data_IF_504883042486
#
_entry.id   IF_504883042486
#
_cell.length_a   1.000
_cell.length_b   1.000
_cell.length_c   1.000
_cell.angle_alpha   90.00
_cell.angle_beta   90.00
_cell.angle_gamma   90.00
#
_symmetry.space_group_name_H-M   'P 1'
#
loop_
_entity.id
_entity.type
_entity.pdbx_description
1 polymer ?
#
# COMPACT_ATOMS: atom_id res chain seq x y z
N UNK A 1 21.24 -2.11 16.94
CA UNK A 1 21.64 -2.13 15.60
C UNK A 1 23.41 -0.80 15.28
N UNK A 2 24.17 -1.32 14.84
CA UNK A 2 25.54 -0.47 14.96
C UNK A 2 24.92 0.64 13.81
N UNK A 3 24.31 0.42 12.85
CA UNK A 3 24.07 1.60 11.87
C UNK A 3 22.85 2.43 12.05
N UNK A 4 22.49 1.98 13.08
CA UNK A 4 20.89 2.93 14.04
C UNK A 4 22.34 3.92 14.53
N UNK A 5 23.09 3.54 15.86
CA UNK A 5 23.64 4.19 16.15
C UNK A 5 24.58 5.39 15.78
N UNK A 6 24.91 4.91 14.84
CA UNK A 6 25.29 5.71 13.92
C UNK A 6 24.61 7.17 13.46
N UNK A 7 23.79 7.05 13.34
CA UNK A 7 22.99 7.98 12.39
C UNK A 7 22.19 8.68 13.70
N UNK A 8 21.69 8.19 15.00
CA UNK A 8 20.44 8.50 15.56
C UNK A 8 21.47 10.27 16.18
N UNK A 9 22.76 10.15 16.55
CA UNK A 9 23.10 11.41 17.22
C UNK A 9 23.09 12.43 16.21
N UNK A 10 22.55 12.10 14.88
CA UNK A 10 22.10 13.32 13.66
C UNK A 10 20.85 13.43 13.78
N UNK A 11 19.95 13.06 14.40
CA UNK A 11 18.51 13.70 14.16
C UNK A 11 18.01 12.21 13.04
N UNK A 12 18.81 11.59 12.86
CA UNK A 12 17.95 10.40 11.62
C UNK A 12 17.80 9.24 12.31
N UNK A 13 16.65 8.51 12.01
CA UNK A 13 15.76 7.19 12.01
C UNK A 13 16.37 6.21 10.97
N UNK A 14 15.96 4.77 11.66
CA UNK A 14 16.15 3.65 10.28
C UNK A 14 14.86 2.79 10.69
N UNK A 15 13.86 2.47 10.08
CA UNK A 15 12.41 1.60 10.50
C UNK A 15 12.48 0.67 9.42
N UNK A 16 13.10 -0.79 9.58
CA UNK A 16 12.24 -1.48 8.58
C UNK A 16 12.01 -3.28 10.02
N UNK A 17 11.10 -4.18 8.89
CA UNK A 17 10.87 -4.93 9.48
C UNK A 17 12.17 -6.07 9.68
N UNK A 18 13.82 -5.89 9.28
CA UNK A 18 14.43 -6.52 9.94
C UNK A 18 15.21 -5.87 11.15
N UNK A 19 14.58 -5.30 11.74
CA UNK A 19 15.25 -4.65 13.01
C UNK A 19 14.67 -5.00 14.16
N UNK A 20 15.30 -5.63 15.38
CA UNK A 20 14.80 -5.79 16.89
C UNK A 20 13.65 -5.14 16.98
N UNK A 21 12.49 -5.88 17.83
CA UNK A 21 11.35 -5.09 18.02
C UNK A 21 11.50 -3.94 19.05
N UNK A 22 12.57 -4.31 20.20
CA UNK A 22 12.91 -2.97 20.94
C UNK A 22 13.64 -1.39 20.25
N UNK A 23 14.54 -1.64 19.10
CA UNK A 23 14.70 -0.79 18.24
C UNK A 23 13.82 -0.38 17.36
N UNK A 24 12.92 -1.06 17.19
CA UNK A 24 11.87 -0.63 16.23
C UNK A 24 10.82 0.32 17.09
N UNK A 25 10.57 -0.08 18.18
CA UNK A 25 9.68 0.88 19.55
C UNK A 25 10.03 2.63 19.90
N UNK A 26 11.58 1.80 20.12
CA UNK A 26 12.44 3.33 19.77
C UNK A 26 12.79 4.54 19.49
N UNK A 27 12.48 3.58 18.11
CA UNK A 27 12.73 4.56 16.98
C UNK A 27 11.34 5.34 16.81
N UNK A 28 10.04 4.50 16.71
CA UNK A 28 8.58 5.53 16.63
C UNK A 28 8.69 6.12 17.99
N UNK A 29 9.24 5.55 19.01
CA UNK A 29 8.61 6.74 20.58
C UNK A 29 9.53 8.02 20.23
N UNK A 30 11.08 8.07 19.73
CA UNK A 30 11.92 8.91 19.38
C UNK A 30 11.60 9.92 18.06
N UNK A 31 11.10 9.34 16.89
CA UNK A 31 10.04 10.01 16.18
C UNK A 31 9.17 10.93 16.72
N UNK A 32 8.22 9.94 17.33
CA UNK A 32 7.33 10.76 17.75
C UNK A 32 6.94 11.83 19.07
N UNK A 33 8.13 12.03 19.26
CA UNK A 33 8.63 12.99 20.27
C UNK A 33 9.59 14.01 19.87
N UNK A 34 9.78 13.68 18.72
CA UNK A 34 10.90 14.89 17.67
C UNK A 34 12.13 15.09 17.98
N UNK A 35 12.27 14.24 18.70
CA UNK A 35 13.85 13.66 18.71
C UNK A 35 14.40 13.36 17.31
N UNK A 36 14.08 12.92 16.40
CA UNK A 36 14.35 12.31 15.43
C UNK A 36 13.55 13.24 14.20
N UNK A 37 14.40 13.89 12.99
CA UNK A 37 13.70 14.91 12.34
C UNK A 37 13.18 14.01 10.97
N UNK A 38 14.36 13.12 10.60
CA UNK A 38 14.15 12.59 9.44
C UNK A 38 14.45 10.55 9.88
N UNK A 39 13.09 9.99 9.65
CA UNK A 39 12.80 8.57 9.44
C UNK A 39 12.89 8.13 8.13
N UNK A 40 13.87 7.07 7.96
CA UNK A 40 14.05 6.33 6.40
C UNK A 40 13.18 5.17 7.19
N UNK A 41 12.12 4.88 6.24
CA UNK A 41 11.74 3.22 6.55
C UNK A 41 11.07 2.86 5.30
N UNK A 42 11.25 1.53 5.40
CA UNK A 42 10.21 0.53 4.25
C UNK A 42 9.13 0.19 4.07
N UNK A 43 8.34 0.06 3.13
CA UNK A 43 6.76 0.34 2.67
C UNK A 43 5.83 -0.22 4.14
N UNK A 44 5.96 -1.37 4.50
CA UNK A 44 5.72 -2.05 5.64
C UNK A 44 4.91 -0.89 6.87
N UNK A 45 6.29 0.02 7.20
CA UNK A 45 5.66 0.97 7.85
C UNK A 45 3.98 1.37 7.64
N UNK A 46 3.62 2.10 6.20
CA UNK A 46 2.87 2.62 5.51
C UNK A 46 1.35 2.00 6.38
N UNK A 47 1.16 0.64 6.16
CA UNK A 47 0.50 -0.21 7.01
C UNK A 47 0.65 -0.51 8.29
N UNK A 48 1.77 -1.02 8.87
CA UNK A 48 1.90 -1.73 10.21
C UNK A 48 1.49 -0.40 11.26
N UNK A 49 1.91 0.56 11.35
CA UNK A 49 2.28 1.69 12.52
C UNK A 49 1.18 3.09 12.19
N UNK A 50 0.70 3.55 13.13
CA UNK A 50 0.40 4.82 13.07
C UNK A 50 0.96 5.87 13.40
N UNK A 51 2.20 6.13 12.86
CA UNK A 51 3.32 7.01 12.76
C UNK A 51 3.02 8.37 11.67
N UNK A 52 2.41 9.37 12.10
CA UNK A 52 2.30 10.57 11.27
C UNK A 52 3.41 11.74 11.11
N UNK A 53 3.71 12.02 9.76
CA UNK A 53 4.92 12.88 9.58
C UNK A 53 4.32 14.23 8.81
N UNK A 54 4.54 15.55 9.20
CA UNK A 54 4.49 16.63 8.76
C UNK A 54 4.96 16.71 6.97
N UNK A 55 5.91 16.34 6.62
CA UNK A 55 6.12 15.43 5.03
C UNK A 55 6.48 13.73 4.81
N UNK A 56 6.00 13.67 3.88
CA UNK A 56 6.03 12.04 3.91
C UNK A 56 7.28 12.28 2.01
N UNK A 57 8.33 11.39 2.12
CA UNK A 57 8.81 11.59 0.49
C UNK A 57 8.78 9.84 0.02
N UNK A 58 8.34 9.49 -1.04
CA UNK A 58 8.41 8.60 -1.42
C UNK A 58 9.47 8.50 -2.72
N UNK A 59 10.78 7.76 -2.10
CA UNK A 59 12.32 7.75 -2.74
C UNK A 59 11.64 6.69 -4.16
N UNK A 60 11.69 6.66 -5.06
CA UNK A 60 11.36 5.52 -6.02
C UNK A 60 10.10 5.00 -5.87
N UNK A 61 9.27 4.73 -7.64
CA UNK A 61 8.33 3.96 -7.47
C UNK A 61 8.13 2.49 -7.37
N UNK A 62 9.32 1.73 -7.43
CA UNK A 62 9.19 0.17 -7.91
C UNK A 62 9.37 0.01 -6.78
N UNK A 63 9.38 -1.54 -6.98
CA UNK A 63 9.99 -2.70 -5.77
C UNK A 63 10.78 -3.65 -6.41
N UNK A 64 11.37 -4.78 -6.22
CA UNK A 64 11.17 -6.00 -6.80
C UNK A 64 10.31 -6.89 -6.09
N UNK A 65 9.95 -8.07 -7.72
CA UNK A 65 8.95 -8.63 -7.47
C UNK A 65 9.67 -10.15 -7.48
N UNK A 66 9.61 -11.10 -6.71
CA UNK A 66 10.59 -12.14 -6.28
C UNK A 66 9.83 -13.10 -6.92
N UNK A 67 8.35 -13.04 -7.57
CA UNK A 67 7.87 -14.41 -8.03
C UNK A 67 8.23 -13.95 -9.59
N UNK A 68 8.10 -12.69 -10.11
CA UNK A 68 8.27 -12.24 -11.43
C UNK A 68 10.20 -12.15 -11.75
N UNK A 69 10.73 -11.60 -10.78
CA UNK A 69 12.18 -11.78 -10.81
C UNK A 69 12.47 -10.46 -11.84
N UNK A 70 11.55 -9.12 -11.70
CA UNK A 70 11.34 -7.98 -12.39
C UNK A 70 11.13 -6.75 -11.05
N UNK A 71 11.71 -5.52 -11.56
CA UNK A 71 10.94 -4.50 -10.98
C UNK A 71 9.47 -4.16 -11.75
N UNK A 72 8.62 -4.03 -10.58
CA UNK A 72 7.23 -3.82 -10.89
C UNK A 72 7.20 -2.34 -9.91
N UNK A 73 5.62 -1.74 -10.43
CA UNK A 73 5.76 -0.76 -9.69
C UNK A 73 4.89 -0.67 -8.48
N UNK A 74 5.11 0.12 -7.26
CA UNK A 74 4.21 0.31 -6.19
C UNK A 74 2.56 0.14 -6.85
N UNK A 75 1.33 -0.63 -6.22
CA UNK A 75 0.29 -0.34 -5.90
C UNK A 75 -0.04 1.14 -5.59
N UNK A 76 -1.02 1.19 -6.03
CA UNK A 76 -1.46 2.32 -6.02
C UNK A 76 -2.22 2.56 -4.39
N UNK A 77 -2.96 1.35 -3.70
CA UNK A 77 -2.83 1.49 -2.55
C UNK A 77 -1.67 1.58 -1.56
N UNK A 78 -0.97 1.01 -1.98
CA UNK A 78 0.68 1.28 -1.19
C UNK A 78 1.13 2.71 -0.91
N UNK A 79 0.90 3.20 -2.24
CA UNK A 79 0.89 4.70 -2.30
C UNK A 79 0.29 5.55 -2.13
N UNK A 80 -1.06 5.27 -1.41
CA UNK A 80 -2.08 5.93 -0.95
C UNK A 80 -1.90 5.87 0.45
N UNK A 81 -1.74 4.50 0.97
CA UNK A 81 -1.02 4.97 2.42
C UNK A 81 0.15 5.59 2.58
N UNK A 82 1.16 5.35 2.11
CA UNK A 82 2.39 6.27 2.12
C UNK A 82 1.95 7.71 2.50
N UNK A 83 1.12 7.80 1.36
CA UNK A 83 0.82 9.71 0.98
C UNK A 83 0.25 10.34 2.57
N UNK A 84 -0.63 9.37 2.82
CA UNK A 84 -2.02 9.22 4.28
C UNK A 84 -0.86 9.57 5.33
N UNK A 85 0.33 9.16 5.42
CA UNK A 85 1.39 9.58 6.65
C UNK A 85 1.38 10.79 6.86
N UNK A 86 1.18 11.76 5.46
CA UNK A 86 1.66 13.36 5.34
C UNK A 86 0.61 13.93 6.25
N UNK A 87 0.92 14.91 7.62
CA UNK A 87 0.14 15.84 7.97
C UNK A 87 0.05 14.96 9.26
N UNK A 88 0.22 15.68 10.60
CA UNK A 88 -0.36 14.96 11.69
C UNK A 88 -1.85 15.86 11.79
N UNK A 89 -2.58 14.98 12.37
CA UNK A 89 -3.87 15.67 12.64
C UNK A 89 -3.68 16.61 13.86
N UNK A 90 -4.34 17.62 13.74
CA UNK A 90 -4.71 18.35 15.15
C UNK A 90 -3.37 19.00 15.59
N UNK A 91 -2.19 19.37 14.55
CA UNK A 91 -1.00 19.54 15.01
C UNK A 91 -0.86 20.58 13.43
N UNK A 92 0.04 19.97 12.55
CA UNK A 92 -0.53 20.59 11.34
C UNK A 92 -1.20 21.19 10.62
N UNK A 93 -0.92 22.63 10.14
CA UNK A 93 -1.82 23.22 9.29
C UNK A 93 -2.13 22.49 7.59
N UNK A 94 -0.96 22.56 7.07
CA UNK A 94 -0.66 21.67 5.70
C UNK A 94 0.11 20.42 6.01
N UNK A 95 0.01 19.52 5.17
CA UNK A 95 0.69 18.54 5.02
C UNK A 95 1.71 18.62 3.55
N UNK A 96 2.91 17.83 3.53
CA UNK A 96 3.39 17.39 2.01
C UNK A 96 3.81 16.29 1.40
N UNK A 97 3.58 15.40 0.60
CA UNK A 97 3.83 14.40 0.28
C UNK A 97 4.43 14.68 -1.50
N UNK A 98 6.12 14.37 -1.24
CA UNK A 98 6.61 14.45 -2.10
C UNK A 98 7.21 12.80 -3.09
N UNK A 99 6.62 13.16 -4.06
CA UNK A 99 6.49 11.48 -4.75
C UNK A 99 7.85 11.34 -5.87
N UNK A 100 8.92 10.84 -5.95
CA UNK A 100 10.46 10.95 -6.54
C UNK A 100 10.25 9.63 -7.47
N UNK A 101 9.78 9.58 -9.19
CA UNK A 101 9.57 9.01 -9.91
C UNK A 101 10.40 9.06 -11.07
N UNK A 102 10.40 7.84 -11.89
CA UNK A 102 10.90 7.91 -13.45
C UNK A 102 9.93 9.07 -14.14
N UNK A 103 10.34 10.05 -15.23
CA UNK A 103 9.70 11.50 -15.91
C UNK A 103 8.58 10.55 -16.70
N UNK A 104 8.51 9.72 -17.23
CA UNK A 104 7.46 9.44 -18.04
C UNK A 104 6.33 8.93 -17.15
N UNK A 105 6.21 8.39 -15.62
CA UNK A 105 5.83 8.14 -14.87
C UNK A 105 4.68 8.75 -14.30
N UNK A 106 5.62 10.82 -14.71
CA UNK A 106 5.18 11.33 -13.68
C UNK A 106 3.55 11.85 -14.01
N UNK A 107 2.93 11.81 -14.99
CA UNK A 107 1.99 11.78 -15.89
C UNK A 107 0.53 11.25 -15.35
N UNK A 108 0.86 9.42 -15.20
CA UNK A 108 0.06 8.70 -15.05
C UNK A 108 0.17 8.67 -13.40
N UNK A 109 1.09 8.41 -13.01
CA UNK A 109 0.58 8.89 -11.33
C UNK A 109 0.43 10.15 -10.62
N UNK A 110 0.34 10.83 -11.19
CA UNK A 110 -0.51 12.29 -11.04
C UNK A 110 -2.32 11.64 -11.13
N UNK A 111 -2.64 11.55 -12.43
CA UNK A 111 -3.87 11.23 -12.47
C UNK A 111 -4.38 9.98 -11.65
N UNK A 112 -3.43 8.87 -11.12
CA UNK A 112 -3.55 7.70 -9.77
C UNK A 112 -3.81 8.29 -8.71
N UNK A 113 -3.71 9.66 -8.50
CA UNK A 113 -2.80 10.40 -7.08
C UNK A 113 -4.59 11.33 -6.68
N UNK A 114 -4.90 11.91 -8.01
CA UNK A 114 -5.74 13.17 -7.86
C UNK A 114 -7.53 12.75 -8.10
N UNK A 115 -7.41 11.64 -9.52
CA UNK A 115 -8.96 11.09 -9.88
C UNK A 115 -9.21 10.16 -9.27
N UNK A 116 -10.14 10.09 -8.93
CA UNK A 116 -10.73 8.84 -8.06
C UNK A 116 -10.75 7.30 -9.15
N UNK A 117 -10.26 6.72 -8.74
CA UNK A 117 -9.56 5.29 -9.68
C UNK A 117 -11.11 4.35 -9.78
N UNK A 118 -11.04 4.29 -11.01
CA UNK A 118 -12.31 3.02 -11.53
C UNK A 118 -11.96 1.93 -10.68
N UNK A 119 -12.36 1.25 -9.69
CA UNK A 119 -11.43 -0.21 -8.92
C UNK A 119 -12.95 -0.67 -9.86
N UNK A 120 -11.88 -1.95 -10.10
CA UNK A 120 -12.51 -3.03 -11.44
C UNK A 120 -11.87 -4.54 -10.56
N UNK A 121 -13.00 -5.58 -10.63
CA UNK A 121 -12.91 -6.67 -9.80
C UNK A 121 -12.15 -7.76 -11.30
N UNK A 122 -11.24 -8.44 -10.42
CA UNK A 122 -9.98 -9.23 -11.07
C UNK A 122 -10.62 -11.04 -9.97
N UNK A 123 -11.80 -10.76 -10.02
CA UNK A 123 -12.10 -12.04 -9.43
C UNK A 123 -12.05 -13.53 -10.45
N UNK A 124 -12.20 -12.41 -11.94
CA UNK A 124 -12.14 -13.63 -13.05
C UNK A 124 -10.73 -14.40 -12.91
N UNK A 125 -9.29 -13.67 -12.28
CA UNK A 125 -8.32 -14.41 -12.46
C UNK A 125 -7.98 -15.61 -11.39
N UNK A 126 -9.31 -15.25 -10.11
CA UNK A 126 -8.99 -16.33 -9.01
C UNK A 126 -10.12 -16.83 -8.61
N UNK A 127 -11.41 -17.24 -9.73
CA UNK A 127 -12.44 -18.33 -9.82
C UNK A 127 -12.54 -19.50 -9.92
N UNK A 128 -11.55 -20.27 -10.00
CA UNK A 128 -11.75 -21.55 -9.93
C UNK A 128 -11.20 -21.66 -8.25
N UNK A 129 -10.74 -21.38 -7.46
CA UNK A 129 -10.07 -20.40 -5.71
C UNK A 129 -11.32 -20.46 -5.30
N UNK A 130 -12.36 -19.68 -5.75
CA UNK A 130 -13.67 -19.08 -5.25
C UNK A 130 -14.49 -20.03 -5.42
N UNK A 131 -14.54 -20.59 -6.39
CA UNK A 131 -15.77 -21.88 -6.47
C UNK A 131 -15.58 -22.84 -6.47
N UNK A 132 -14.28 -23.14 -6.19
CA UNK A 132 -14.05 -24.35 -4.82
C UNK A 132 -14.05 -24.38 -3.38
N UNK A 133 -13.76 -23.18 -2.73
CA UNK A 133 -14.32 -23.05 -1.18
C UNK A 133 -15.64 -23.19 -1.36
N UNK A 134 -16.59 -22.39 -2.02
CA UNK A 134 -17.80 -22.74 -2.44
C UNK A 134 -19.33 -24.00 -2.15
N UNK A 135 -18.03 -25.23 -3.37
CA UNK A 135 -18.31 -26.16 -3.28
C UNK A 135 -17.89 -27.44 -2.25
N UNK A 136 -17.06 -26.66 -1.60
CA UNK A 136 -16.66 -28.02 -0.48
C UNK A 136 -17.40 -27.28 0.59
N UNK A 137 -18.05 -26.01 0.64
CA UNK A 137 -18.88 -25.53 1.57
C UNK A 137 -20.57 -25.62 1.35
N UNK A 138 -20.67 -26.65 0.42
CA UNK A 138 -22.23 -26.77 -0.37
C UNK A 138 -22.87 -25.66 -0.50
N UNK A 139 -22.45 -24.71 -0.67
CA UNK A 139 -23.00 -23.44 -1.20
C UNK A 139 -23.24 -22.96 -2.88
N UNK A 140 -22.58 -23.98 -3.45
CA UNK A 140 -23.11 -24.34 -4.91
C UNK A 140 -22.52 -25.67 -5.23
N UNK A 141 -23.80 -26.43 -5.42
CA UNK A 141 -24.13 -27.90 -5.73
C UNK A 141 -24.35 -28.16 -7.22
N UNK A 142 -24.75 -27.08 -7.91
CA UNK A 142 -25.19 -27.30 -9.74
C UNK A 142 -25.05 -25.94 -10.01
N UNK A 143 -24.87 -25.88 -11.85
CA UNK A 143 -24.23 -24.68 -12.13
C UNK A 143 -25.42 -23.73 -12.51
N UNK A 144 -26.76 -23.78 -11.83
CA UNK A 144 -27.50 -22.61 -11.72
C UNK A 144 -27.15 -22.12 -10.51
N UNK A 145 -26.72 -22.05 -8.89
CA UNK A 145 -26.14 -21.72 -7.60
C UNK A 145 -24.76 -20.93 -8.13
N UNK A 146 -24.28 -21.85 -9.09
CA UNK A 146 -22.49 -21.31 -9.47
C UNK A 146 -22.88 -19.79 -10.26
N UNK A 147 -23.77 -20.05 -11.11
CA UNK A 147 -24.35 -18.32 -12.10
C UNK A 147 -25.00 -17.50 -10.48
N UNK A 148 -25.75 -17.82 -9.91
CA UNK A 148 -26.51 -16.91 -8.82
C UNK A 148 -25.12 -16.34 -7.84
N UNK A 149 -24.52 -17.50 -7.38
CA UNK A 149 -23.37 -16.69 -6.44
C UNK A 149 -22.74 -15.86 -7.16
N UNK A 150 -22.23 -15.86 -8.54
CA UNK A 150 -21.79 -14.66 -9.15
C UNK A 150 -22.15 -13.63 -9.33
N UNK A 151 -23.91 -13.29 -9.30
CA UNK A 151 -24.51 -12.30 -9.40
C UNK A 151 -24.53 -11.25 -8.21
N UNK A 152 -24.03 -11.67 -6.95
CA UNK A 152 -23.53 -11.59 -5.30
C UNK A 152 -22.20 -10.98 -5.79
N UNK A 153 -21.61 -11.09 -6.84
CA UNK A 153 -20.00 -10.70 -6.88
C UNK A 153 -19.81 -9.27 -6.87
N UNK A 154 -18.82 -8.44 -6.79
CA UNK A 154 -18.48 -7.23 -7.80
C UNK A 154 -18.27 -7.38 -9.08
N UNK A 155 -17.93 -8.44 -9.70
CA UNK A 155 -17.68 -8.54 -10.92
C UNK A 155 -18.67 -8.65 -11.69
N UNK A 156 -19.77 -8.99 -10.97
CA UNK A 156 -21.07 -9.16 -11.84
C UNK A 156 -21.57 -7.89 -11.88
N UNK A 157 -21.42 -6.56 -10.92
CA UNK A 157 -22.01 -5.18 -10.94
C UNK A 157 -21.24 -4.79 -11.89
N UNK A 158 -19.69 -5.33 -12.11
CA UNK A 158 -18.86 -4.56 -12.89
C UNK A 158 -19.22 -4.60 -14.49
N UNK A 159 -19.07 -5.98 -14.61
CA UNK A 159 -19.49 -6.19 -16.05
C UNK A 159 -20.70 -5.50 -16.68
N UNK A 160 -21.84 -4.99 -16.21
CA UNK A 160 -22.52 -4.43 -16.98
C UNK A 160 -21.74 -3.24 -17.14
N UNK A 161 -21.35 -2.15 -16.86
CA UNK A 161 -20.81 -0.99 -16.37
C UNK A 161 -19.12 -0.50 -17.31
N UNK A 162 -19.20 -1.77 -17.44
CA UNK A 162 -17.65 -1.66 -18.16
C UNK A 162 -17.04 -3.03 -18.57
N UNK A 163 -18.26 -3.66 -19.79
CA UNK A 163 -18.39 -4.76 -20.48
C UNK A 163 -16.83 -5.30 -21.49
N UNK A 164 -15.74 -3.89 -21.39
CA UNK A 164 -14.76 -4.24 -22.34
C UNK A 164 -13.55 -4.69 -21.55
N UNK A 165 -13.63 -4.08 -20.22
CA UNK A 165 -12.43 -4.46 -19.66
C UNK A 165 -12.75 -6.08 -18.97
N UNK A 166 -14.18 -6.52 -18.78
CA UNK A 166 -13.96 -8.47 -18.72
C UNK A 166 -13.91 -9.41 -20.23
#
# INVERSE_FOLDING_TARGET
>A
NPALQDVVGYGFGIHHAGLAKSDRELVEDLFADKHMQVLVCTATLAWGVNLPAHSVIIKGTQIFDGKEQRYVDHSIADMLCMIGKAGRAGVDSSAKALVLCHSPKKAHLKKLLFDPLPVESHLDGYLHDAFMSEVCTKVVENQQEALDYLTWSFMYRRLGKNPIYY
#
